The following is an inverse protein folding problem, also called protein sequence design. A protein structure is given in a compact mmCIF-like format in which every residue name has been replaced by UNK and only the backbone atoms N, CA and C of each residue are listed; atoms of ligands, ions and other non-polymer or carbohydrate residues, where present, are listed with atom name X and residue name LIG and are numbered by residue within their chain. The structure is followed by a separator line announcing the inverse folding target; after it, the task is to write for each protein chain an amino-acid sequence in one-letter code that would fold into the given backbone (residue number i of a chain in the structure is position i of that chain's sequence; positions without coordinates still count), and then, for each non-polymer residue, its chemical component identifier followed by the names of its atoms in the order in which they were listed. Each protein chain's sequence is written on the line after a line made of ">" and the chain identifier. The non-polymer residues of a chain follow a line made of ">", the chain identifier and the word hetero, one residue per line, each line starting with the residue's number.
data_IF_095223591965
#
_entry.id   IF_095223591965
#
_cell.length_a   1.000
_cell.length_b   1.000
_cell.length_c   1.000
_cell.angle_alpha   90.00
_cell.angle_beta   90.00
_cell.angle_gamma   90.00
#
_symmetry.space_group_name_H-M   'P 1'
#
loop_
_entity.id
_entity.type
_entity.pdbx_description
1 polymer ?
#
# COMPACT_ATOMS: atom_id res chain seq x y z
N UNK A 1 43.03 29.70 -0.11
CA UNK A 1 43.69 29.90 1.21
C UNK A 1 43.17 29.69 2.21
N UNK A 2 43.32 28.20 2.62
CA UNK A 2 43.04 28.00 4.41
C UNK A 2 42.28 29.01 5.47
N UNK A 3 41.69 28.79 5.47
CA UNK A 3 40.71 29.08 6.88
C UNK A 3 41.18 28.05 7.98
N UNK A 4 41.88 28.95 9.32
CA UNK A 4 41.89 28.03 10.44
C UNK A 4 41.56 28.94 11.49
N UNK A 5 40.15 28.46 12.10
CA UNK A 5 40.26 28.69 13.64
C UNK A 5 39.72 27.75 14.11
N UNK A 6 40.54 27.05 15.38
CA UNK A 6 39.75 26.13 15.81
C UNK A 6 39.00 26.82 17.24
N UNK A 7 37.82 26.47 17.82
CA UNK A 7 37.32 26.81 18.79
C UNK A 7 36.62 26.10 19.73
N UNK A 8 37.88 26.10 20.89
CA UNK A 8 37.86 24.79 22.20
C UNK A 8 36.59 24.76 23.16
N UNK A 9 36.47 23.65 23.15
CA UNK A 9 34.99 23.44 24.32
C UNK A 9 35.36 24.30 25.60
N UNK A 10 34.18 24.52 26.32
CA UNK A 10 34.37 25.09 27.51
C UNK A 10 32.64 24.97 28.10
N UNK A 11 32.40 24.39 28.85
CA UNK A 11 30.90 23.82 29.82
C UNK A 11 31.28 25.16 30.95
N UNK A 12 29.67 25.44 31.08
CA UNK A 12 29.10 25.28 32.41
C UNK A 12 27.96 25.81 32.36
N UNK A 13 26.89 25.10 32.26
CA UNK A 13 26.30 25.29 34.42
C UNK A 13 25.35 26.24 34.43
N UNK A 14 23.82 25.71 34.78
CA UNK A 14 23.41 26.61 36.22
C UNK A 14 22.21 26.70 35.80
N UNK A 15 21.52 26.07 36.53
CA UNK A 15 19.79 25.75 36.63
C UNK A 15 18.95 27.39 37.52
N UNK A 16 18.05 27.34 36.94
CA UNK A 16 16.59 27.48 37.54
C UNK A 16 16.46 29.20 37.99
N UNK A 17 14.92 29.51 38.13
CA UNK A 17 13.67 29.71 37.69
C UNK A 17 12.96 30.76 38.73
N UNK A 18 12.37 31.38 38.11
CA UNK A 18 11.41 32.49 38.52
C UNK A 18 10.23 32.62 37.46
N UNK A 19 8.73 32.83 37.98
CA UNK A 19 8.01 32.92 37.23
C UNK A 19 7.08 34.31 37.03
N UNK A 20 6.86 35.30 35.97
CA UNK A 20 5.18 35.22 35.69
C UNK A 20 4.45 36.51 35.47
N UNK A 21 4.27 36.96 34.11
CA UNK A 21 3.20 38.12 34.26
C UNK A 21 3.00 38.39 32.41
N UNK A 22 1.90 37.94 32.56
CA UNK A 22 0.55 38.00 31.68
C UNK A 22 0.61 39.49 30.54
N UNK A 23 0.13 39.63 29.70
CA UNK A 23 -0.88 39.36 28.65
C UNK A 23 -0.52 39.47 27.13
N UNK A 24 -1.18 38.60 26.45
CA UNK A 24 -1.92 39.26 24.89
C UNK A 24 -1.43 38.36 23.66
N UNK A 25 -2.62 38.07 22.98
CA UNK A 25 -3.27 37.94 21.82
C UNK A 25 -2.18 36.75 20.92
N UNK A 26 -3.18 36.17 20.40
CA UNK A 26 -3.28 34.70 19.15
C UNK A 26 -2.11 35.08 18.17
N UNK A 27 -1.76 34.15 18.08
CA UNK A 27 -1.84 33.87 16.84
C UNK A 27 -1.31 32.40 16.67
N UNK A 28 -2.76 31.38 16.75
CA UNK A 28 -2.63 29.68 16.08
C UNK A 28 -2.07 29.33 14.85
N UNK A 29 -0.57 28.47 14.69
CA UNK A 29 -1.18 27.44 13.89
C UNK A 29 -0.13 26.11 14.77
N UNK A 30 -0.78 25.05 16.09
CA UNK A 30 -0.36 24.08 15.22
C UNK A 30 -0.94 23.42 14.27
N UNK A 31 -0.36 22.94 13.12
CA UNK A 31 -0.49 21.68 12.92
C UNK A 31 0.78 20.79 11.94
N UNK A 32 0.88 19.85 13.02
CA UNK A 32 0.96 18.51 12.98
C UNK A 32 1.44 17.71 11.65
N UNK A 33 2.74 17.02 12.41
CA UNK A 33 3.86 16.43 11.93
C UNK A 33 2.39 15.10 12.06
N UNK A 34 2.11 14.71 10.84
CA UNK A 34 0.68 13.59 10.73
C UNK A 34 0.06 13.46 9.77
N UNK A 35 0.85 13.21 8.60
CA UNK A 35 0.00 12.54 7.52
C UNK A 35 -0.48 11.28 7.77
N UNK A 36 -1.80 10.99 8.48
CA UNK A 36 -2.29 10.02 8.76
C UNK A 36 -2.42 9.33 7.14
N UNK A 37 -1.33 8.55 6.78
CA UNK A 37 -1.88 7.14 6.27
C UNK A 37 -2.88 6.80 7.34
N UNK A 38 -4.13 6.76 7.32
CA UNK A 38 -5.28 5.94 7.37
C UNK A 38 -4.36 4.86 6.32
N UNK A 39 -3.84 3.97 7.14
CA UNK A 39 -3.52 2.66 6.43
C UNK A 39 -4.93 1.66 7.00
N UNK A 40 -6.08 2.04 6.10
CA UNK A 40 -7.03 1.21 6.13
C UNK A 40 -6.26 -0.41 5.80
N UNK A 41 -5.85 -0.83 6.50
CA UNK A 41 -6.25 -2.63 6.97
C UNK A 41 -7.48 -3.28 6.50
N UNK A 42 -7.57 -3.02 5.19
CA UNK A 42 -7.87 -4.20 4.39
C UNK A 42 -7.83 -5.62 4.43
N UNK A 43 -8.91 -5.64 5.45
CA UNK A 43 -8.61 -7.01 6.05
C UNK A 43 -8.94 -8.09 4.69
N UNK A 44 -7.21 -8.40 4.29
CA UNK A 44 -6.79 -8.58 3.38
C UNK A 44 -7.13 -10.13 2.87
N UNK A 45 -9.05 -10.27 2.65
CA UNK A 45 -9.61 -11.64 2.13
C UNK A 45 -8.70 -12.72 1.56
N UNK A 46 -8.26 -13.58 1.90
CA UNK A 46 -7.78 -14.93 1.06
C UNK A 46 -9.21 -15.22 0.45
N UNK A 47 -8.25 -15.44 -0.68
CA UNK A 47 -9.13 -16.07 -1.95
C UNK A 47 -8.58 -17.23 -2.49
N UNK A 48 -9.71 -18.22 -2.88
CA UNK A 48 -8.96 -19.52 -3.22
C UNK A 48 -8.85 -19.35 -4.34
N UNK A 49 -7.58 -19.95 -5.40
CA UNK A 49 -7.90 -19.83 -6.63
C UNK A 49 -8.40 -21.53 -7.11
N UNK A 50 -8.66 -21.03 -8.47
CA UNK A 50 -9.61 -21.75 -8.59
C UNK A 50 -8.98 -23.64 -8.35
N UNK A 51 -9.44 -24.76 -8.27
CA UNK A 51 -8.86 -26.27 -8.00
C UNK A 51 -8.32 -26.32 -9.60
N UNK A 52 -7.42 -27.13 -9.28
CA UNK A 52 -6.59 -27.71 -10.43
C UNK A 52 -6.33 -26.56 -11.26
N UNK A 53 -6.04 -25.56 -11.13
CA UNK A 53 -5.11 -24.54 -12.27
C UNK A 53 -4.11 -24.20 -11.54
N UNK A 54 -3.00 -23.91 -12.32
CA UNK A 54 -1.84 -22.61 -12.00
C UNK A 54 -2.26 -21.33 -12.55
N UNK A 55 -2.01 -20.72 -11.46
CA UNK A 55 -2.35 -19.25 -11.71
C UNK A 55 -0.95 -18.15 -12.09
N UNK A 56 -0.79 -17.63 -13.29
CA UNK A 56 -0.13 -16.90 -13.31
C UNK A 56 0.00 -15.58 -13.23
N UNK A 57 0.71 -14.97 -11.96
CA UNK A 57 1.11 -13.66 -11.45
C UNK A 57 1.60 -12.90 -12.23
N UNK A 58 1.11 -11.66 -13.01
CA UNK A 58 1.56 -11.18 -13.89
C UNK A 58 1.78 -9.32 -13.20
N UNK A 59 2.96 -8.76 -14.22
CA UNK A 59 3.57 -7.67 -13.83
C UNK A 59 2.57 -6.58 -13.81
N UNK A 60 1.40 -6.22 -14.23
CA UNK A 60 0.48 -5.53 -15.03
C UNK A 60 -0.98 -6.81 -15.73
N UNK A 61 -2.28 -5.84 -15.20
CA UNK A 61 -2.99 -6.00 -15.71
C UNK A 61 -3.44 -6.48 -17.02
N UNK A 62 -2.82 -7.44 -17.74
CA UNK A 62 -3.04 -7.82 -19.16
C UNK A 62 -2.30 -9.33 -18.79
N UNK A 63 -2.80 -9.83 -20.30
CA UNK A 63 -2.53 -11.23 -20.41
C UNK A 63 -0.99 -10.98 -21.24
N UNK A 64 -0.72 -9.87 -21.66
CA UNK A 64 0.43 -9.28 -22.57
C UNK A 64 2.09 -8.92 -21.62
N UNK A 65 1.39 -8.92 -20.19
CA UNK A 65 2.30 -8.83 -19.17
C UNK A 65 3.27 -9.59 -18.64
N UNK A 66 4.69 -8.93 -18.65
CA UNK A 66 5.35 -10.98 -17.95
C UNK A 66 4.91 -11.56 -17.09
N UNK A 67 4.81 -12.65 -16.92
CA UNK A 67 4.72 -13.12 -15.74
C UNK A 67 5.59 -13.11 -14.56
N UNK A 68 4.93 -12.72 -13.58
CA UNK A 68 6.22 -12.62 -12.50
C UNK A 68 6.36 -13.35 -11.21
N UNK A 69 5.56 -14.33 -10.89
CA UNK A 69 5.47 -15.28 -10.44
C UNK A 69 4.38 -16.49 -10.89
N UNK A 70 4.25 -17.82 -10.59
CA UNK A 70 3.24 -18.80 -10.74
C UNK A 70 2.72 -19.73 -9.40
N UNK A 71 1.13 -19.56 -9.44
CA UNK A 71 0.52 -19.34 -7.82
C UNK A 71 -0.01 -21.50 -8.51
N UNK A 72 0.49 -22.38 -6.94
CA UNK A 72 0.84 -23.53 -7.24
C UNK A 72 -1.21 -23.95 -7.29
N UNK A 73 -1.60 -25.06 -7.37
CA UNK A 73 -3.06 -25.31 -7.19
C UNK A 73 -3.38 -25.88 -6.24
N UNK A 74 -4.62 -24.54 -5.73
CA UNK A 74 -5.25 -24.47 -4.76
C UNK A 74 -4.99 -23.17 -3.57
N UNK A 75 -3.50 -22.63 -4.73
CA UNK A 75 -3.26 -21.58 -3.35
C UNK A 75 -4.39 -20.51 -3.28
N UNK A 76 -3.96 -19.76 -2.17
CA UNK A 76 -4.85 -18.79 -1.68
C UNK A 76 -4.12 -17.56 -2.04
N UNK A 77 -4.66 -16.60 -2.32
CA UNK A 77 -4.68 -15.13 -2.95
C UNK A 77 -5.14 -13.89 -2.14
N UNK A 78 -4.46 -12.92 -1.59
CA UNK A 78 -4.54 -11.71 -0.64
C UNK A 78 -5.11 -10.52 -1.72
N UNK A 79 -7.00 -10.32 -1.83
CA UNK A 79 -6.64 -9.22 -2.83
C UNK A 79 -6.11 -8.01 -1.89
N UNK A 80 -5.19 -6.70 -2.56
CA UNK A 80 -5.54 -5.62 -1.81
C UNK A 80 -6.36 -4.99 -2.69
N UNK A 81 -6.46 -4.88 -4.07
CA UNK A 81 -6.96 -3.77 -4.39
C UNK A 81 -7.25 -4.60 -6.19
N UNK A 82 -7.99 -3.59 -6.51
CA UNK A 82 -8.59 -4.11 -8.00
C UNK A 82 -8.49 -3.39 -8.62
N UNK A 83 -8.31 -3.58 -9.94
CA UNK A 83 -8.24 -2.70 -11.25
C UNK A 83 -8.92 -3.20 -12.23
N UNK A 84 -9.80 -2.58 -13.46
CA UNK A 84 -9.61 -3.09 -15.18
C UNK A 84 -8.47 -3.35 -15.81
N UNK A 85 -8.68 -3.86 -16.35
CA UNK A 85 -7.46 -4.43 -17.09
C UNK A 85 -8.76 -5.01 -18.55
N UNK A 86 -7.46 -6.24 -19.26
CA UNK A 86 -7.62 -6.82 -19.70
C UNK A 86 -8.35 -7.99 -19.84
N UNK A 87 -9.74 -8.41 -20.52
CA UNK A 87 -10.54 -9.14 -20.50
C UNK A 87 -10.20 -10.06 -20.62
N UNK A 88 -10.48 -11.39 -19.47
CA UNK A 88 -9.87 -13.02 -19.65
C UNK A 88 -11.20 -13.92 -19.55
N UNK A 89 -10.64 -14.89 -20.40
CA UNK A 89 -11.79 -15.90 -20.19
C UNK A 89 -10.80 -16.93 -19.33
N UNK A 90 -11.71 -17.27 -17.86
CA UNK A 90 -11.11 -18.31 -17.30
C UNK A 90 -12.84 -19.37 -16.65
N UNK A 91 -12.02 -19.95 -15.59
CA UNK A 91 -12.91 -21.08 -15.36
C UNK A 91 -14.42 -20.63 -14.64
N UNK A 92 -14.03 -19.45 -13.60
CA UNK A 92 -15.04 -18.82 -12.85
C UNK A 92 -16.02 -17.90 -14.06
N UNK A 93 -15.26 -17.54 -15.53
CA UNK A 93 -16.46 -16.89 -16.53
C UNK A 93 -15.37 -15.70 -16.98
N UNK A 94 -15.88 -14.81 -17.64
CA UNK A 94 -15.11 -13.67 -18.25
C UNK A 94 -15.22 -12.29 -17.63
N UNK A 95 -13.58 -12.02 -17.50
CA UNK A 95 -13.89 -10.71 -16.17
C UNK A 95 -12.86 -9.86 -17.10
N UNK A 96 -13.02 -8.54 -16.68
CA UNK A 96 -12.08 -7.56 -17.35
C UNK A 96 -11.48 -7.14 -15.96
N UNK A 97 -11.85 -7.63 -14.31
CA UNK A 97 -11.32 -7.08 -13.39
C UNK A 97 -10.11 -8.00 -12.88
N UNK A 98 -8.65 -7.79 -12.68
CA UNK A 98 -7.21 -7.49 -12.05
C UNK A 98 -7.69 -7.67 -10.57
N UNK A 99 -6.66 -8.37 -10.39
CA UNK A 99 -6.47 -8.87 -8.25
C UNK A 99 -4.95 -8.03 -7.87
N UNK A 100 -4.54 -7.28 -7.56
CA UNK A 100 -3.99 -6.78 -6.89
C UNK A 100 -3.13 -7.72 -5.67
N UNK A 101 -2.57 -8.64 -5.73
CA UNK A 101 -2.00 -9.26 -4.60
C UNK A 101 -0.98 -8.97 -4.20
N UNK A 102 -0.07 -8.21 -4.66
CA UNK A 102 1.03 -6.90 -4.47
C UNK A 102 1.55 -6.14 -5.42
N UNK A 103 2.70 -5.17 -5.09
CA UNK A 103 2.87 -4.19 -5.84
C UNK A 103 3.45 -4.81 -7.18
N UNK A 104 2.92 -4.35 -7.94
CA UNK A 104 3.55 -5.19 -9.13
C UNK A 104 2.90 -6.47 -9.36
N UNK A 105 2.01 -6.71 -9.42
CA UNK A 105 1.40 -8.50 -8.86
C UNK A 105 0.18 -8.52 -9.16
N UNK A 106 -0.44 -9.08 -10.41
CA UNK A 106 -1.71 -8.97 -10.41
C UNK A 106 -2.41 -10.14 -10.63
N UNK A 107 -3.39 -10.71 -10.66
CA UNK A 107 -3.85 -11.79 -10.97
C UNK A 107 -5.11 -12.07 -11.72
N UNK A 108 -5.78 -12.35 -12.82
CA UNK A 108 -6.95 -12.45 -12.98
C UNK A 108 -8.45 -12.92 -12.43
N UNK A 109 -9.08 -12.27 -11.93
CA UNK A 109 -10.27 -12.67 -11.13
C UNK A 109 -11.14 -14.12 -12.08
N UNK A 110 -11.01 -13.84 -12.74
CA UNK A 110 -11.49 -15.03 -13.65
C UNK A 110 -11.03 -16.45 -12.92
N UNK A 111 -9.51 -16.23 -12.37
CA UNK A 111 -9.30 -17.60 -11.73
C UNK A 111 -9.19 -17.87 -9.83
N UNK A 112 -9.81 -16.52 -9.67
CA UNK A 112 -10.14 -16.46 -7.96
C UNK A 112 -11.32 -16.54 -7.53
N UNK A 113 -11.75 -17.65 -6.73
CA UNK A 113 -13.04 -17.39 -6.52
C UNK A 113 -13.08 -16.96 -5.33
N UNK A 114 -13.66 -15.56 -5.56
CA UNK A 114 -14.13 -14.03 -4.72
C UNK A 114 -15.46 -14.06 -4.75
N UNK A 115 -16.70 -15.31 -5.10
CA UNK A 115 -17.31 -15.17 -4.72
C UNK A 115 -18.98 -14.42 -5.28
N UNK A 116 -18.42 -13.45 -6.27
CA UNK A 116 -18.81 -12.20 -6.62
C UNK A 116 -18.36 -12.00 -7.95
N UNK A 117 -18.94 -11.52 -9.03
CA UNK A 117 -18.82 -11.09 -10.24
C UNK A 117 -18.31 -9.86 -10.33
N UNK A 118 -18.30 -8.90 -9.49
CA UNK A 118 -18.23 -7.61 -9.27
C UNK A 118 -16.61 -7.54 -7.97
N UNK A 119 -16.24 -5.75 -8.01
CA UNK A 119 -15.45 -6.08 -6.89
C UNK A 119 -15.34 -5.98 -5.57
N UNK A 120 -14.48 -7.08 -5.21
CA UNK A 120 -14.86 -7.54 -3.76
C UNK A 120 -13.26 -6.90 -3.02
N UNK A 121 -12.73 -5.86 -3.34
CA UNK A 121 -12.10 -5.16 -2.71
C UNK A 121 -11.91 -3.46 -3.63
N UNK A 122 -11.54 -2.74 -2.59
CA UNK A 122 -11.60 -1.22 -3.48
C UNK A 122 -10.65 -1.33 -4.94
N UNK A 123 -11.11 -0.45 -5.48
CA UNK A 123 -10.06 0.13 -6.67
C UNK A 123 -8.49 0.40 -6.37
N UNK A 124 -7.63 0.05 -7.30
CA UNK A 124 -6.56 0.48 -6.72
C UNK A 124 -6.37 1.72 -7.09
N UNK A 125 -5.59 2.66 -5.79
CA UNK A 125 -5.41 4.07 -5.70
C UNK A 125 -4.25 4.45 -6.89
N UNK A 126 -4.08 5.10 -7.64
CA UNK A 126 -2.87 5.00 -9.25
C UNK A 126 -1.91 5.82 -8.14
#
# INVERSE_FOLDING_TARGET
>A
MSGTQENTVGTADGTGADEAAVVAEAEAVTEAEGVAAEAMAATAATYQVAPGYQVNVRSGPSTSASVVRQLPYGARVSIRCQRRGQRVSGPYGTTDIWDSIAPGQYVSDSYVHTGSDGFVAPNCAN
#
